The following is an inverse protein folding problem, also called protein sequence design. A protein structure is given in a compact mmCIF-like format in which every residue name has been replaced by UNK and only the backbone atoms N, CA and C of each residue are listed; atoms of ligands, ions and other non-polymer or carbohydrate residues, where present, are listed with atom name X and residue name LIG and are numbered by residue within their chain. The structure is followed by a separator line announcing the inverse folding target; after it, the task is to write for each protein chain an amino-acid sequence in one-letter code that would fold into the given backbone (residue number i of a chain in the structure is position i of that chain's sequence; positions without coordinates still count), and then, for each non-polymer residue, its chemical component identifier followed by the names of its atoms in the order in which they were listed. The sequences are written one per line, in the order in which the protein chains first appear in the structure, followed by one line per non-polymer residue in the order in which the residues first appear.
data_IF_295442390280
#
_entry.id   IF_295442390280
#
_cell.length_a   1.000
_cell.length_b   1.000
_cell.length_c   1.000
_cell.angle_alpha   90.00
_cell.angle_beta   90.00
_cell.angle_gamma   90.00
#
_symmetry.space_group_name_H-M   'P 1'
#
loop_
_entity.id
_entity.type
_entity.pdbx_description
1 polymer ?
#
# COMPACT_ATOMS: atom_id res chain seq x y z
N UNK A 1 32.90 13.23 28.06
CA UNK A 1 31.96 11.92 27.18
C UNK A 1 31.11 12.95 26.05
N UNK A 2 31.73 13.28 24.91
CA UNK A 2 31.23 14.08 24.13
C UNK A 2 29.97 13.05 22.89
N UNK A 3 28.95 12.70 22.56
CA UNK A 3 28.04 12.10 21.94
C UNK A 3 29.10 11.91 20.65
N UNK A 4 28.57 11.75 19.33
CA UNK A 4 28.93 12.02 18.10
C UNK A 4 28.15 13.26 17.82
N UNK A 5 28.67 14.07 17.08
CA UNK A 5 28.28 15.02 16.26
C UNK A 5 27.11 14.68 15.72
N UNK A 6 26.21 15.23 15.80
CA UNK A 6 24.70 15.15 14.06
C UNK A 6 25.62 15.81 13.14
N UNK A 7 25.37 14.71 12.33
CA UNK A 7 25.76 14.85 10.60
C UNK A 7 24.89 16.33 10.07
N UNK A 8 25.45 17.57 9.64
CA UNK A 8 24.83 18.21 9.26
C UNK A 8 24.25 18.06 7.63
N UNK A 9 24.93 17.21 6.94
CA UNK A 9 24.04 16.34 5.67
C UNK A 9 23.01 15.32 6.14
N UNK A 10 22.88 14.76 7.36
CA UNK A 10 21.78 13.67 7.29
C UNK A 10 20.32 14.59 7.25
N UNK A 11 20.48 15.64 6.87
CA UNK A 11 18.94 16.07 6.65
C UNK A 11 18.56 15.79 5.35
N UNK A 12 17.42 15.20 5.21
CA UNK A 12 16.63 15.28 4.15
C UNK A 12 16.28 16.39 2.56
N UNK A 13 17.07 16.28 1.80
CA UNK A 13 17.85 17.51 0.73
C UNK A 13 16.48 18.14 0.32
N UNK A 14 16.31 19.45 0.81
CA UNK A 14 15.23 20.34 0.26
C UNK A 14 14.43 20.32 -1.05
N UNK A 15 15.13 19.25 -2.33
CA UNK A 15 14.28 18.97 -3.51
C UNK A 15 13.88 17.78 -3.32
N UNK A 16 13.84 16.64 -2.51
CA UNK A 16 13.65 15.33 -2.12
C UNK A 16 11.64 15.99 -1.64
N UNK A 17 11.17 14.63 -2.44
CA UNK A 17 9.19 15.15 -1.94
C UNK A 17 9.29 14.21 -0.53
N UNK A 18 8.89 15.21 0.31
CA UNK A 18 8.20 14.89 1.68
C UNK A 18 7.82 13.03 1.34
N UNK A 19 7.65 12.40 2.10
CA UNK A 19 7.07 11.07 2.36
C UNK A 19 5.35 11.12 2.80
N UNK A 20 4.78 10.08 1.71
CA UNK A 20 3.28 10.57 1.18
C UNK A 20 3.01 9.64 2.56
N UNK A 21 1.26 10.18 3.28
CA UNK A 21 0.56 9.73 3.77
C UNK A 21 1.00 8.18 4.21
N UNK A 22 1.33 7.63 5.55
CA UNK A 22 0.84 6.25 6.08
C UNK A 22 -0.43 5.76 5.64
N UNK A 23 -0.26 4.49 5.12
CA UNK A 23 -1.45 3.53 4.85
C UNK A 23 -1.54 3.02 6.59
N UNK A 24 -2.79 3.73 7.56
CA UNK A 24 -3.16 3.05 8.75
C UNK A 24 -3.94 2.06 8.42
N UNK A 25 -3.84 0.74 9.52
CA UNK A 25 -4.45 -0.07 9.45
C UNK A 25 -5.71 -0.11 11.13
N UNK A 26 -6.66 -0.42 10.61
CA UNK A 26 -7.51 0.00 11.59
C UNK A 26 -8.77 -0.98 11.42
N UNK A 27 -9.54 -1.48 12.82
CA UNK A 27 -10.50 -2.00 13.21
C UNK A 27 -11.70 -2.09 12.33
N UNK A 28 -12.14 -2.69 11.23
CA UNK A 28 -13.56 -2.72 10.82
C UNK A 28 -15.04 -2.42 11.66
N UNK A 29 -14.35 -3.17 12.91
CA UNK A 29 -16.05 -2.73 14.21
C UNK A 29 -16.11 -1.01 14.24
N UNK A 30 -14.78 -0.25 13.78
CA UNK A 30 -14.78 1.50 13.90
C UNK A 30 -15.89 2.07 12.89
N UNK A 31 -16.40 2.94 12.76
CA UNK A 31 -17.58 3.35 11.53
C UNK A 31 -16.57 4.32 10.44
N UNK A 32 -15.75 3.59 9.24
CA UNK A 32 -15.09 3.34 8.55
C UNK A 32 -15.93 2.96 7.49
N UNK A 33 -15.91 3.57 6.24
CA UNK A 33 -16.90 3.09 5.06
C UNK A 33 -15.67 1.93 4.61
N UNK A 34 -16.58 0.40 4.04
CA UNK A 34 -16.16 -0.79 3.59
C UNK A 34 -15.99 -1.02 2.23
N UNK A 35 -17.39 -0.16 1.48
CA UNK A 35 -17.47 -0.68 0.28
C UNK A 35 -16.16 -0.36 -0.57
N UNK A 36 -15.52 -1.25 -1.58
CA UNK A 36 -14.28 -0.95 -2.06
C UNK A 36 -13.27 -0.54 -1.55
N UNK A 37 -13.12 -0.77 -0.01
CA UNK A 37 -11.84 -0.88 0.53
C UNK A 37 -11.01 -1.72 0.71
N UNK A 38 -9.69 -1.46 0.49
CA UNK A 38 -8.58 -2.69 1.05
C UNK A 38 -8.86 -2.72 2.39
N UNK A 39 -8.84 -4.14 2.61
CA UNK A 39 -8.51 -4.70 3.94
C UNK A 39 -7.91 -6.19 4.15
N UNK A 40 -7.95 -5.73 5.29
CA UNK A 40 -6.66 -7.49 6.04
C UNK A 40 -7.47 -8.06 6.76
N UNK A 41 -7.20 -9.55 6.32
CA UNK A 41 -7.87 -10.52 7.02
C UNK A 41 -7.10 -11.44 7.97
N UNK A 42 -7.44 -12.11 9.25
CA UNK A 42 -6.88 -12.33 10.16
C UNK A 42 -6.88 -12.79 11.69
N UNK A 43 -6.41 -13.67 12.57
CA UNK A 43 -7.19 -13.87 13.70
C UNK A 43 -5.06 -12.99 14.43
N UNK A 44 -5.49 -12.58 15.47
CA UNK A 44 -4.55 -11.99 16.41
C UNK A 44 -3.61 -13.51 16.71
N UNK A 45 -2.30 -13.14 16.69
CA UNK A 45 -1.33 -14.42 17.07
C UNK A 45 -1.19 -15.70 16.13
N UNK A 46 -1.72 -15.22 15.08
CA UNK A 46 -2.01 -16.51 13.74
C UNK A 46 -1.29 -15.60 12.44
N UNK A 47 -1.75 -14.45 12.31
CA UNK A 47 -1.34 -13.91 11.24
C UNK A 47 -2.37 -13.26 10.09
N UNK A 48 -2.21 -12.74 9.15
CA UNK A 48 -3.06 -11.97 8.30
C UNK A 48 -2.43 -11.77 6.77
N UNK A 49 -3.57 -12.04 6.02
CA UNK A 49 -4.19 -11.81 4.64
C UNK A 49 -4.59 -10.29 4.29
N UNK A 50 -3.62 -9.88 3.05
CA UNK A 50 -4.07 -9.04 2.70
C UNK A 50 -4.22 -9.26 0.72
N UNK A 51 -4.16 -8.21 0.23
CA UNK A 51 -4.21 -7.83 -1.15
C UNK A 51 -6.34 -8.57 -1.45
N UNK A 52 -6.92 -7.68 -0.22
CA UNK A 52 -8.32 -8.15 -0.32
C UNK A 52 -8.74 -6.68 -0.33
N UNK A 53 -10.25 -7.20 -0.65
CA UNK A 53 -11.13 -5.77 -1.14
C UNK A 53 -12.75 -6.00 -0.07
N UNK A 54 -13.34 -5.28 0.36
CA UNK A 54 -14.74 -5.79 1.30
C UNK A 54 -15.66 -4.75 0.70
N UNK A 55 -16.74 -5.27 0.70
CA UNK A 55 -18.29 -4.64 0.48
C UNK A 55 -18.30 -4.44 1.92
N UNK A 56 -19.84 -3.59 2.01
CA UNK A 56 -20.41 -2.92 3.11
C UNK A 56 -20.90 -4.04 4.06
N UNK A 57 -20.40 -3.94 5.14
CA UNK A 57 -21.21 -5.02 6.51
C UNK A 57 -22.96 -5.11 6.10
N UNK A 58 -22.77 -6.66 6.11
CA UNK A 58 -24.30 -7.33 6.27
C UNK A 58 -24.57 -7.87 7.76
N UNK A 59 -25.70 -7.63 8.59
CA UNK A 59 -26.21 -8.42 9.71
C UNK A 59 -26.78 -9.35 9.72
N UNK A 60 -26.13 -10.59 9.95
CA UNK A 60 -27.16 -12.09 10.17
C UNK A 60 -27.85 -12.75 11.51
N UNK A 61 -28.47 -12.86 11.76
CA UNK A 61 -28.97 -12.98 13.27
C UNK A 61 -28.43 -11.95 14.21
N UNK A 62 -27.33 -12.20 15.31
CA UNK A 62 -27.00 -11.11 16.00
C UNK A 62 -25.83 -10.87 15.70
N UNK A 63 -25.00 -11.05 14.85
CA UNK A 63 -23.61 -11.33 14.43
C UNK A 63 -23.19 -10.17 12.77
N UNK A 64 -22.57 -9.33 13.04
CA UNK A 64 -21.97 -8.42 11.52
C UNK A 64 -21.05 -9.00 10.91
N UNK A 65 -21.15 -9.36 9.60
CA UNK A 65 -20.14 -9.77 8.98
C UNK A 65 -19.92 -8.72 7.77
N UNK A 66 -18.31 -8.93 7.20
CA UNK A 66 -17.84 -8.33 5.97
C UNK A 66 -17.65 -9.39 4.93
N UNK A 67 -18.57 -8.90 3.57
CA UNK A 67 -18.39 -9.82 1.98
C UNK A 67 -16.50 -9.50 2.02
N UNK A 68 -16.12 -10.53 1.80
CA UNK A 68 -13.97 -9.88 1.55
C UNK A 68 -13.86 -10.59 0.38
N UNK A 69 -13.47 -10.12 -1.08
CA UNK A 69 -12.37 -10.94 -2.26
C UNK A 69 -11.31 -10.33 -1.94
N UNK A 70 -10.58 -11.23 -3.19
CA UNK A 70 -9.31 -10.77 -3.62
C UNK A 70 -9.56 -9.56 -4.23
N UNK A 71 -8.34 -8.74 -4.39
CA UNK A 71 -8.49 -7.48 -5.02
C UNK A 71 -8.72 -7.59 -6.43
N UNK A 72 -7.98 -8.45 -7.39
CA UNK A 72 -7.98 -9.10 -8.72
C UNK A 72 -9.66 -9.24 -8.83
N UNK A 73 -10.27 -10.33 -8.09
CA UNK A 73 -11.97 -10.42 -8.18
C UNK A 73 -12.83 -9.28 -8.06
N UNK A 74 -12.44 -7.98 -7.07
CA UNK A 74 -12.49 -6.78 -7.08
C UNK A 74 -12.62 -5.66 -8.44
N UNK A 75 -11.52 -5.90 -8.93
CA UNK A 75 -11.34 -5.19 -9.95
C UNK A 75 -12.02 -5.88 -11.43
N UNK A 76 -11.79 -6.93 -11.61
CA UNK A 76 -12.55 -7.66 -12.23
C UNK A 76 -13.78 -7.42 -12.39
N UNK A 77 -14.60 -7.83 -11.10
CA UNK A 77 -15.96 -7.15 -10.82
C UNK A 77 -16.47 -5.89 -11.01
N UNK A 78 -15.90 -4.72 -10.71
CA UNK A 78 -15.80 -3.88 -11.12
C UNK A 78 -15.85 -3.19 -12.36
N UNK A 79 -14.74 -3.69 -13.42
CA UNK A 79 -14.54 -3.24 -14.83
C UNK A 79 -14.95 -4.29 -15.51
N UNK A 80 -15.95 -5.52 -15.40
CA UNK A 80 -17.00 -6.13 -15.91
C UNK A 80 -18.19 -6.40 -15.76
N UNK A 81 -18.37 -6.00 -14.75
CA UNK A 81 -20.12 -5.58 -14.24
C UNK A 81 -19.96 -6.89 -13.75
N UNK A 82 -19.31 -7.62 -13.48
CA UNK A 82 -19.89 -8.83 -13.33
C UNK A 82 -20.11 -9.31 -11.68
N UNK A 83 -21.15 -10.18 -11.31
CA UNK A 83 -21.20 -10.23 -9.55
C UNK A 83 -19.98 -11.75 -9.74
N UNK A 84 -19.63 -11.40 -7.79
CA UNK A 84 -19.18 -12.33 -7.93
C UNK A 84 -19.76 -12.24 -6.29
N UNK A 85 -19.51 -14.06 -6.00
CA UNK A 85 -19.48 -14.59 -4.71
C UNK A 85 -18.65 -14.25 -3.32
N UNK A 86 -18.67 -13.69 -2.58
CA UNK A 86 -18.03 -13.35 -1.62
C UNK A 86 -18.42 -13.53 -0.21
N UNK A 87 -16.97 -14.65 0.80
CA UNK A 87 -17.47 -15.12 1.30
C UNK A 87 -17.47 -14.27 3.12
N UNK A 88 -18.17 -14.29 3.80
CA UNK A 88 -18.52 -13.42 4.73
C UNK A 88 -17.59 -13.85 6.52
N UNK A 89 -17.09 -12.78 6.27
CA UNK A 89 -15.85 -12.69 7.35
C UNK A 89 -16.27 -12.19 8.81
N UNK A 90 -16.68 -12.52 10.10
CA UNK A 90 -17.14 -11.87 10.94
C UNK A 90 -15.97 -10.59 11.05
N UNK A 91 -16.75 -9.38 11.54
CA UNK A 91 -15.99 -7.79 11.13
C UNK A 91 -15.25 -8.07 11.96
N UNK A 92 -14.82 -8.70 13.23
CA UNK A 92 -14.10 -8.38 14.44
C UNK A 92 -12.66 -9.32 13.88
N UNK A 93 -12.68 -9.70 12.68
CA UNK A 93 -11.40 -10.37 12.00
C UNK A 93 -10.67 -9.61 10.57
N UNK A 94 -11.52 -8.43 10.78
CA UNK A 94 -11.70 -7.69 9.25
C UNK A 94 -10.66 -5.96 9.89
N UNK A 95 -9.86 -6.22 9.00
CA UNK A 95 -8.98 -4.57 9.48
C UNK A 95 -9.08 -4.10 8.06
N UNK A 96 -9.16 -2.22 8.12
CA UNK A 96 -9.39 -1.77 6.58
C UNK A 96 -7.87 -0.64 6.61
N UNK A 97 -7.59 -0.79 5.69
CA UNK A 97 -6.95 0.42 4.72
C UNK A 97 -7.06 1.48 4.85
N UNK A 98 -6.76 2.18 5.51
CA UNK A 98 -7.03 4.10 5.18
C UNK A 98 -5.83 5.07 5.77
N UNK A 99 -5.57 6.15 5.40
CA UNK A 99 -4.66 7.19 4.87
C UNK A 99 -4.52 7.81 6.57
N UNK A 100 -3.60 7.61 7.47
CA UNK A 100 -3.12 8.60 8.49
C UNK A 100 -2.55 9.95 8.12
N UNK A 101 -2.52 10.38 8.97
CA UNK A 101 -1.45 12.13 8.66
C UNK A 101 -0.17 11.57 8.15
N UNK A 102 0.05 12.82 7.41
CA UNK A 102 1.34 13.02 6.96
C UNK A 102 2.48 13.31 8.25
N UNK A 103 3.51 12.19 7.98
CA UNK A 103 4.59 12.01 9.11
C UNK A 103 5.05 13.53 9.03
N UNK A 104 6.00 14.35 10.47
CA UNK A 104 6.59 15.00 10.48
C UNK A 104 8.02 14.93 9.33
N UNK A 105 8.46 15.64 9.28
CA UNK A 105 9.96 15.37 8.42
C UNK A 105 11.38 14.74 9.16
N UNK A 106 11.30 14.02 8.90
CA UNK A 106 12.90 13.33 9.71
C UNK A 106 12.45 12.13 10.76
N UNK A 107 11.03 12.10 11.18
CA UNK A 107 10.19 10.31 11.70
C UNK A 107 10.21 9.41 10.87
N UNK A 108 10.65 9.17 9.88
CA UNK A 108 11.33 7.85 9.02
C UNK A 108 12.36 7.72 9.18
N UNK A 109 13.09 6.68 11.03
CA UNK A 109 14.09 6.12 10.88
C UNK A 109 13.83 5.07 10.22
N UNK A 110 15.19 4.53 9.35
CA UNK A 110 15.73 3.23 8.59
C UNK A 110 16.09 2.77 10.16
N UNK A 111 15.81 1.80 10.60
CA UNK A 111 16.14 0.44 11.84
C UNK A 111 16.30 -0.74 10.92
N UNK A 112 17.46 -0.44 10.32
CA UNK A 112 17.73 -1.93 9.37
C UNK A 112 17.99 -3.20 10.34
N UNK A 113 17.44 -3.13 11.41
CA UNK A 113 17.55 -4.46 12.35
C UNK A 113 16.50 -5.45 12.10
N UNK A 114 15.88 -6.72 13.13
CA UNK A 114 14.74 -7.31 12.97
C UNK A 114 14.01 -6.38 13.61
N UNK A 115 13.05 -6.09 13.15
CA UNK A 115 11.52 -5.36 13.65
C UNK A 115 10.21 -6.36 14.15
N UNK A 116 10.66 -6.50 15.67
CA UNK A 116 9.99 -6.90 16.55
C UNK A 116 8.50 -5.98 16.04
N UNK A 117 7.61 -6.96 16.24
CA UNK A 117 6.02 -6.35 16.03
C UNK A 117 4.92 -6.38 16.82
N UNK A 118 4.32 -6.12 17.45
CA UNK A 118 3.25 -6.50 18.22
C UNK A 118 2.09 -7.92 16.98
N UNK A 119 1.19 -8.94 17.64
CA UNK A 119 0.71 -9.86 17.15
C UNK A 119 -0.96 -9.56 17.62
N UNK A 120 -1.35 -8.59 18.15
CA UNK A 120 -2.73 -7.72 18.54
C UNK A 120 -3.73 -7.69 17.28
N UNK A 121 -2.54 -6.93 16.29
CA UNK A 121 -2.80 -6.48 15.27
C UNK A 121 -1.98 -6.34 13.81
N UNK A 122 -2.64 -5.91 12.55
CA UNK A 122 -1.65 -6.30 11.60
C UNK A 122 -0.68 -4.69 11.86
N UNK A 123 0.60 -5.50 11.13
CA UNK A 123 1.74 -4.13 11.42
C UNK A 123 1.80 -2.49 10.54
N UNK A 124 1.74 -1.76 10.93
CA UNK A 124 2.01 -0.63 10.56
C UNK A 124 3.21 -0.40 9.42
N UNK A 125 3.25 -0.23 8.18
CA UNK A 125 4.57 0.16 7.17
C UNK A 125 4.08 1.36 7.45
N UNK A 126 5.59 1.94 7.46
CA UNK A 126 6.07 3.57 7.21
C UNK A 126 5.69 3.32 5.47
N UNK A 127 6.07 4.42 4.86
CA UNK A 127 6.28 4.73 3.55
C UNK A 127 7.47 4.72 3.33
N UNK A 128 8.20 3.88 2.51
CA UNK A 128 9.66 3.60 2.32
C UNK A 128 10.11 3.92 0.94
N UNK A 129 11.09 4.67 0.86
CA UNK A 129 11.67 5.16 -0.31
C UNK A 129 11.97 3.77 -1.52
N UNK A 130 11.26 3.94 -2.88
CA UNK A 130 11.80 2.63 -4.02
C UNK A 130 13.59 2.67 -3.56
N UNK A 131 14.35 3.63 -3.70
CA UNK A 131 16.00 3.82 -3.58
C UNK A 131 16.20 2.40 -2.77
N UNK A 132 15.37 3.02 -1.41
CA UNK A 132 15.79 1.58 -0.29
C UNK A 132 15.52 0.30 -0.21
N UNK A 133 14.37 0.12 -1.30
CA UNK A 133 14.26 -1.25 -1.51
C UNK A 133 14.67 -2.19 -2.63
N UNK A 134 15.05 -3.57 -1.74
CA UNK A 134 16.09 -4.52 -2.74
C UNK A 134 14.94 -4.78 -4.30
N UNK A 135 13.74 -5.31 -4.06
CA UNK A 135 12.61 -5.54 -4.88
C UNK A 135 11.07 -4.58 -5.05
N UNK A 136 10.51 -4.16 -6.28
CA UNK A 136 9.70 -3.58 -6.07
C UNK A 136 8.35 -4.15 -7.36
N UNK A 137 9.38 -4.70 -8.33
CA UNK A 137 8.19 -5.40 -8.79
C UNK A 137 6.84 -6.01 -8.29
N UNK A 138 5.43 -5.32 -9.03
CA UNK A 138 4.74 -5.86 -8.59
C UNK A 138 3.94 -5.16 -7.31
N UNK A 139 4.89 -4.65 -6.42
CA UNK A 139 4.37 -3.66 -5.33
C UNK A 139 3.61 -2.82 -5.31
N UNK A 140 2.74 -2.04 -4.54
CA UNK A 140 2.20 -0.95 -4.88
C UNK A 140 3.24 0.43 -4.58
N UNK A 141 2.67 1.24 -5.25
CA UNK A 141 3.84 2.51 -5.05
C UNK A 141 3.15 3.88 -4.98
N UNK A 142 3.37 4.87 -4.32
CA UNK A 142 2.85 6.19 -4.16
C UNK A 142 4.04 7.25 -4.92
N UNK A 143 3.34 7.51 -6.40
CA UNK A 143 4.10 8.76 -7.00
C UNK A 143 4.00 10.16 -5.98
N UNK A 144 4.91 10.92 -5.94
CA UNK A 144 4.69 12.18 -4.93
C UNK A 144 5.50 13.15 -6.30
N UNK A 145 4.63 14.37 -6.41
CA UNK A 145 5.34 15.01 -7.39
C UNK A 145 4.70 16.55 -6.87
N UNK A 146 5.18 17.40 -6.79
CA UNK A 146 5.30 18.71 -6.75
C UNK A 146 3.78 19.06 -5.01
N UNK A 147 4.11 18.10 -4.25
CA UNK A 147 3.82 17.18 -2.89
C UNK A 147 2.56 16.65 -3.05
N UNK A 148 1.83 16.57 -4.45
CA UNK A 148 0.73 15.48 -4.78
C UNK A 148 1.16 14.03 -4.61
N UNK A 149 0.26 13.27 -3.91
CA UNK A 149 0.29 11.87 -3.95
C UNK A 149 -0.44 11.37 -5.27
N UNK A 150 -0.10 10.64 -5.87
CA UNK A 150 -0.69 9.86 -6.98
C UNK A 150 -0.94 8.16 -6.34
N UNK A 151 -2.23 7.26 -6.30
CA UNK A 151 -2.05 6.39 -5.43
C UNK A 151 -2.43 5.52 -6.52
N UNK A 152 -2.72 4.90 -5.84
CA UNK A 152 -3.20 2.99 -7.09
C UNK A 152 -2.20 2.84 -7.85
N UNK A 153 -1.17 2.82 -7.77
CA UNK A 153 -0.25 2.83 -9.30
C UNK A 153 0.63 1.10 -8.43
N UNK A 154 1.51 0.31 -9.39
CA UNK A 154 2.07 -0.91 -9.24
C UNK A 154 3.15 -0.57 -10.28
N UNK A 155 4.03 -1.38 -9.45
CA UNK A 155 5.30 -0.77 -10.31
C UNK A 155 5.70 -2.17 -11.08
N UNK A 156 6.12 -1.91 -12.67
CA UNK A 156 5.93 -3.07 -13.65
C UNK A 156 7.09 -3.30 -13.65
N UNK A 157 8.07 -3.06 -13.08
CA UNK A 157 9.69 -3.33 -13.74
C UNK A 157 10.58 -3.23 -12.46
N UNK A 158 11.55 -4.04 -11.95
CA UNK A 158 12.78 -3.36 -11.27
C UNK A 158 13.48 -1.84 -11.45
N UNK A 159 14.05 -1.43 -10.61
CA UNK A 159 14.99 0.01 -11.32
C UNK A 159 15.80 -0.03 -12.19
N UNK A 160 15.60 0.61 -13.44
CA UNK A 160 16.52 0.63 -14.85
C UNK A 160 17.12 1.94 -14.41
N UNK A 161 18.45 1.82 -15.20
CA UNK A 161 18.95 3.63 -16.13
C UNK A 161 17.83 3.68 -16.93
N UNK A 162 17.22 4.81 -16.70
CA UNK A 162 16.26 5.65 -17.79
C UNK A 162 16.83 6.29 -19.20
N UNK A 163 16.36 6.78 -20.61
CA UNK A 163 16.88 6.99 -21.60
C UNK A 163 18.13 8.53 -21.04
N UNK A 164 17.60 9.45 -19.92
CA UNK A 164 18.24 10.57 -19.25
C UNK A 164 19.06 10.11 -18.35
N UNK A 165 19.81 9.39 -17.83
CA UNK A 165 20.34 8.65 -17.40
C UNK A 165 20.26 8.70 -16.02
N UNK A 166 18.64 9.33 -15.73
CA UNK A 166 18.31 8.53 -14.06
C UNK A 166 18.17 7.59 -14.23
N UNK A 167 17.72 6.94 -13.04
CA UNK A 167 17.12 5.51 -12.25
C UNK A 167 15.71 5.97 -11.93
N UNK A 168 14.72 4.56 -13.07
CA UNK A 168 13.77 4.69 -13.31
C UNK A 168 13.19 3.34 -12.52
N UNK A 169 11.56 4.02 -12.97
CA UNK A 169 10.74 2.37 -12.39
C UNK A 169 9.36 2.58 -13.28
N UNK A 170 9.11 1.47 -14.08
CA UNK A 170 7.59 1.67 -14.82
C UNK A 170 6.72 1.52 -14.26
N UNK A 171 5.58 2.55 -13.75
CA UNK A 171 4.33 2.30 -12.97
C UNK A 171 3.46 2.56 -14.18
N UNK A 172 2.16 1.31 -13.58
CA UNK A 172 0.98 1.45 -14.07
C UNK A 172 -0.01 2.01 -12.97
N UNK A 173 -1.31 2.00 -13.37
CA UNK A 173 -2.46 1.93 -12.81
C UNK A 173 -2.94 0.49 -12.31
N UNK A 174 -3.31 0.55 -11.08
CA UNK A 174 -3.59 -1.16 -10.49
C UNK A 174 -4.77 -1.55 -11.19
N UNK A 175 -5.72 -0.95 -11.52
CA UNK A 175 -6.99 -1.67 -12.40
C UNK A 175 -5.98 -2.12 -13.38
N UNK A 176 -5.37 -1.36 -14.54
CA UNK A 176 -4.46 -1.95 -15.64
C UNK A 176 -3.60 -3.38 -15.38
N UNK A 177 -2.82 -3.33 -14.13
CA UNK A 177 -2.03 -4.11 -13.97
C UNK A 177 -2.72 -5.98 -13.55
N UNK A 178 -4.38 -5.59 -12.99
CA UNK A 178 -4.99 -6.71 -12.61
C UNK A 178 -5.16 -7.07 -13.93
N UNK A 179 -5.89 -6.76 -14.91
CA UNK A 179 -6.47 -6.57 -16.50
C UNK A 179 -5.81 -7.34 -16.51
N UNK A 180 -4.26 -6.76 -16.75
CA UNK A 180 -3.42 -7.53 -17.76
C UNK A 180 -3.84 -9.19 -17.45
N UNK A 181 -3.73 -9.40 -15.84
CA UNK A 181 -4.25 -10.71 -15.77
C UNK A 181 -5.05 -11.98 -16.41
N UNK A 182 -5.87 -10.94 -16.50
CA UNK A 182 -7.23 -11.56 -17.19
C UNK A 182 -7.84 -11.35 -18.82
N UNK A 183 -7.15 -10.29 -19.32
CA UNK A 183 -6.93 -9.94 -20.53
C UNK A 183 -6.05 -10.29 -21.77
N UNK A 184 -4.81 -10.55 -20.53
CA UNK A 184 -3.38 -11.01 -21.97
C UNK A 184 -2.77 -9.99 -21.89
N UNK A 185 -3.20 -8.41 -22.22
CA UNK A 185 -2.78 -7.53 -22.47
C UNK A 185 -2.01 -7.13 -21.90
N UNK A 186 -0.22 -6.38 -21.99
CA UNK A 186 0.13 -5.55 -21.54
C UNK A 186 -0.14 -4.21 -21.13
N UNK A 187 0.19 -3.92 -19.70
CA UNK A 187 -1.01 -2.48 -19.46
C UNK A 187 0.22 -1.45 -19.98
N UNK A 188 -0.66 -0.39 -19.82
CA UNK A 188 0.13 0.74 -20.69
C UNK A 188 1.03 1.54 -18.88
N UNK A 189 2.36 1.54 -19.60
CA UNK A 189 2.99 2.06 -18.25
C UNK A 189 3.52 3.40 -18.78
N UNK A 190 4.17 4.11 -17.23
CA UNK A 190 5.33 5.39 -17.41
C UNK A 190 6.36 5.15 -16.54
N UNK A 191 7.34 5.57 -17.15
CA UNK A 191 8.63 5.92 -16.48
C UNK A 191 8.55 7.01 -15.44
N UNK A 192 8.79 6.88 -14.65
CA UNK A 192 8.84 7.67 -13.19
C UNK A 192 10.46 7.52 -12.43
N UNK A 193 10.83 9.05 -12.05
CA UNK A 193 12.21 8.51 -11.42
C UNK A 193 12.16 8.05 -9.75
N UNK A 194 13.03 7.18 -9.24
CA UNK A 194 12.87 6.23 -8.29
C UNK A 194 12.75 7.10 -6.99
N UNK A 195 13.21 8.58 -7.17
CA UNK A 195 13.44 9.40 -6.15
C UNK A 195 11.66 9.96 -6.03
N UNK A 196 11.32 9.93 -6.72
CA UNK A 196 9.88 10.16 -6.76
C UNK A 196 8.70 9.23 -5.96
N UNK A 197 9.06 7.90 -6.25
CA UNK A 197 8.51 6.47 -5.90
C UNK A 197 8.92 5.95 -4.33
N UNK A 198 7.93 5.93 -3.51
CA UNK A 198 7.43 5.30 -2.37
C UNK A 198 7.06 4.08 -2.71
N UNK A 199 6.72 3.00 -1.40
CA UNK A 199 6.02 1.73 -1.41
C UNK A 199 5.16 2.31 -0.64
N UNK A 200 4.04 1.29 -0.74
CA UNK A 200 2.98 1.57 0.42
C UNK A 200 3.24 0.57 1.55
#
# INVERSE_FOLDING_TARGET
MTGPLPDPFAGQPDWAPLPPRPVQIVPATTRVALRGRRVLVGLPGLGWRGDLRADDRVVQGSRTYVPVISEHEWYRAESEQVEVFAPLIPVERVWVETLGDRPAPGTCGNDHGIRLVSLDGPTHLAPTPVFETDSVSGRRVVHVEGGTEHRDLRAVTEPYSGADGDICVRVTPELEWYRWAWRGQPPTTREVPVHLLWIE
#
